data_IF_825738393433
#
_entry.id   IF_825738393433
#
_cell.length_a   1.000
_cell.length_b   1.000
_cell.length_c   1.000
_cell.angle_alpha   90.00
_cell.angle_beta   90.00
_cell.angle_gamma   90.00
#
_symmetry.space_group_name_H-M   'P 1'
#
loop_
_entity.id
_entity.type
_entity.pdbx_description
1 polymer ?
#
# COMPACT_ATOMS: atom_id res chain seq x y z
N UNK A 1 11.53 12.98 -19.29
CA UNK A 1 12.13 13.90 -20.74
C UNK A 1 12.75 12.60 -21.47
N UNK A 2 13.75 11.95 -21.16
CA UNK A 2 14.19 10.82 -22.01
C UNK A 2 13.29 9.87 -22.43
N UNK A 3 12.53 9.05 -22.03
CA UNK A 3 12.08 7.95 -22.32
C UNK A 3 10.96 7.93 -23.56
N UNK A 4 10.32 9.27 -23.97
CA UNK A 4 9.48 9.80 -25.15
C UNK A 4 10.42 9.46 -26.25
N UNK A 5 11.49 10.43 -26.16
CA UNK A 5 12.51 9.66 -27.54
C UNK A 5 12.97 8.21 -27.64
N UNK A 6 13.02 7.87 -26.72
CA UNK A 6 13.40 6.10 -27.17
C UNK A 6 12.23 5.31 -27.14
N UNK A 7 10.96 5.67 -27.29
CA UNK A 7 9.91 5.45 -27.20
C UNK A 7 9.96 5.30 -28.90
N UNK A 8 10.01 6.60 -29.68
CA UNK A 8 9.44 7.07 -30.72
C UNK A 8 10.63 6.20 -31.35
N UNK A 9 11.91 6.17 -31.29
CA UNK A 9 13.06 5.37 -32.05
C UNK A 9 12.82 4.04 -31.94
N UNK A 10 12.64 3.30 -30.81
CA UNK A 10 12.09 1.94 -31.17
C UNK A 10 10.91 1.57 -31.87
N UNK A 11 10.08 2.59 -32.17
CA UNK A 11 8.97 2.34 -33.16
C UNK A 11 9.57 2.75 -33.99
N UNK A 12 10.41 3.80 -34.72
CA UNK A 12 10.76 4.48 -35.97
C UNK A 12 11.60 3.10 -36.55
N UNK A 13 12.03 2.32 -35.64
CA UNK A 13 13.50 1.23 -36.23
C UNK A 13 12.89 -0.03 -36.25
N UNK A 14 11.63 -0.28 -36.19
CA UNK A 14 10.98 -1.52 -36.42
C UNK A 14 11.04 -2.60 -36.04
N UNK A 15 12.38 -2.09 -34.66
CA UNK A 15 12.57 -3.19 -33.74
C UNK A 15 11.71 -3.84 -32.96
N UNK A 16 11.18 -5.17 -33.15
CA UNK A 16 10.17 -5.63 -32.12
C UNK A 16 10.80 -5.81 -30.50
N UNK A 17 11.44 -6.16 -30.49
CA UNK A 17 12.37 -6.38 -28.79
C UNK A 17 12.58 -5.33 -28.27
N UNK A 18 12.95 -3.82 -28.78
CA UNK A 18 12.84 -2.95 -28.51
C UNK A 18 11.81 -2.18 -28.17
N UNK A 19 10.34 -2.05 -28.96
CA UNK A 19 8.97 -2.10 -28.89
C UNK A 19 8.26 -2.63 -27.70
N UNK A 20 8.57 -4.16 -27.71
CA UNK A 20 7.83 -5.15 -26.60
C UNK A 20 8.38 -4.57 -25.14
N UNK A 21 9.95 -4.25 -24.91
CA UNK A 21 10.48 -3.90 -23.74
C UNK A 21 10.25 -2.58 -23.14
N UNK A 22 10.30 -1.73 -24.48
CA UNK A 22 9.50 -0.14 -23.77
C UNK A 22 8.21 -0.02 -23.24
N UNK A 23 7.43 -1.09 -24.08
CA UNK A 23 5.67 -1.24 -23.84
C UNK A 23 5.69 -1.93 -22.42
N UNK A 24 6.49 -2.88 -21.96
CA UNK A 24 6.52 -3.65 -20.67
C UNK A 24 6.57 -2.60 -19.95
N UNK A 25 8.17 -1.87 -19.79
CA UNK A 25 9.11 -0.98 -19.08
C UNK A 25 7.91 0.38 -18.07
N UNK A 26 6.79 0.76 -19.57
CA UNK A 26 5.92 1.56 -19.25
C UNK A 26 4.55 1.08 -18.56
N UNK A 27 4.18 -0.29 -18.80
CA UNK A 27 2.96 -0.59 -17.98
C UNK A 27 3.18 -0.93 -16.45
N UNK A 28 4.60 -1.19 -16.37
CA UNK A 28 5.42 -1.57 -14.86
C UNK A 28 5.20 -0.15 -14.53
N UNK A 29 5.59 0.89 -14.93
CA UNK A 29 5.96 2.38 -14.26
C UNK A 29 4.55 2.94 -13.90
N UNK A 30 3.72 2.98 -14.92
CA UNK A 30 2.29 2.76 -14.63
C UNK A 30 1.75 2.54 -13.52
N UNK A 31 1.73 1.02 -13.49
CA UNK A 31 1.75 0.19 -12.64
C UNK A 31 2.47 0.88 -11.04
N UNK A 32 3.72 0.57 -10.91
CA UNK A 32 4.03 1.64 -9.87
C UNK A 32 3.47 2.77 -9.08
N UNK A 33 3.35 3.53 -10.30
CA UNK A 33 2.30 4.99 -9.72
C UNK A 33 1.10 4.83 -9.31
N UNK A 34 0.57 3.77 -9.71
CA UNK A 34 -0.72 3.69 -9.25
C UNK A 34 -0.95 2.46 -8.20
N UNK A 35 0.41 2.02 -7.51
CA UNK A 35 0.30 0.80 -6.47
C UNK A 35 1.00 1.40 -5.13
N UNK A 36 1.96 2.72 -5.73
CA UNK A 36 2.33 3.60 -4.64
C UNK A 36 1.32 5.14 -4.32
N UNK A 37 0.54 5.44 -4.87
CA UNK A 37 -0.42 6.32 -4.74
C UNK A 37 -0.65 6.67 -3.80
N UNK A 38 -0.88 7.85 -3.15
CA UNK A 38 -1.80 8.42 -1.85
C UNK A 38 -2.40 9.25 -1.87
N UNK A 39 -3.66 8.54 -2.29
CA UNK A 39 -5.13 9.35 -2.14
C UNK A 39 -5.62 10.35 -1.04
N UNK A 40 -5.94 12.12 -1.06
CA UNK A 40 -6.28 12.22 0.09
C UNK A 40 -7.59 11.51 0.49
N UNK A 41 -8.16 11.29 1.56
CA UNK A 41 -8.99 11.09 2.20
C UNK A 41 -10.09 11.74 3.40
N UNK A 42 -11.33 11.57 3.14
CA UNK A 42 -12.59 12.33 3.67
C UNK A 42 -12.02 11.50 5.40
N UNK A 43 -11.68 12.46 6.68
CA UNK A 43 -11.79 11.61 7.72
C UNK A 43 -13.02 12.37 8.22
N UNK A 44 -13.94 11.70 9.18
CA UNK A 44 -15.01 12.37 10.23
C UNK A 44 -14.30 13.52 10.84
N UNK A 45 -14.99 14.08 11.34
CA UNK A 45 -14.47 15.14 12.11
C UNK A 45 -14.78 14.85 14.01
N UNK A 46 -15.58 13.81 14.36
CA UNK A 46 -15.67 13.35 15.65
C UNK A 46 -14.15 12.41 16.17
N UNK A 47 -13.34 13.15 16.86
CA UNK A 47 -12.24 12.33 17.63
C UNK A 47 -12.28 11.38 18.47
N UNK A 48 -13.74 10.58 18.65
CA UNK A 48 -13.98 9.59 19.42
C UNK A 48 -13.74 8.20 18.44
N UNK A 49 -13.91 8.46 17.56
CA UNK A 49 -14.33 7.49 16.27
C UNK A 49 -12.31 7.11 15.94
N UNK A 50 -12.93 5.45 16.08
CA UNK A 50 -11.65 4.67 15.59
C UNK A 50 -11.83 4.81 13.68
N UNK A 51 -10.68 5.45 12.76
CA UNK A 51 -11.22 4.99 11.57
C UNK A 51 -10.18 4.17 10.89
N UNK A 52 -10.47 3.21 9.65
CA UNK A 52 -9.45 2.22 9.19
C UNK A 52 -8.42 2.96 8.81
N UNK A 53 -7.10 2.22 9.36
CA UNK A 53 -5.89 2.43 9.16
C UNK A 53 -5.34 2.37 7.83
N UNK A 54 -6.05 1.26 6.65
CA UNK A 54 -5.58 0.96 5.75
C UNK A 54 -7.04 1.14 5.05
N UNK A 55 -6.63 0.69 3.23
CA UNK A 55 -8.13 -0.18 2.45
C UNK A 55 -7.71 -1.18 2.99
N UNK A 56 -8.71 -1.60 1.81
CA UNK A 56 -8.75 -3.61 2.13
C UNK A 56 -10.03 -4.24 2.49
N UNK A 57 -9.82 -5.70 2.75
CA UNK A 57 -10.93 -6.28 3.21
C UNK A 57 -10.88 -6.46 4.59
N UNK A 58 -11.76 -6.57 5.48
CA UNK A 58 -12.08 -6.89 6.69
C UNK A 58 -11.68 -8.13 7.08
N UNK A 59 -10.87 -9.15 7.55
CA UNK A 59 -10.44 -10.74 7.64
C UNK A 59 -10.74 -11.47 8.28
N UNK A 60 -10.73 -10.72 9.70
CA UNK A 60 -10.60 -11.56 10.78
C UNK A 60 -11.26 -10.09 11.51
N UNK A 61 -11.96 -10.36 13.24
CA UNK A 61 -12.48 -9.61 14.21
C UNK A 61 -12.15 -10.54 15.17
N UNK A 62 -11.64 -10.77 16.23
CA UNK A 62 -11.74 -11.40 17.37
C UNK A 62 -11.17 -10.48 18.65
N UNK A 63 -11.37 -11.21 19.86
CA UNK A 63 -11.08 -10.84 21.11
C UNK A 63 -10.16 -11.87 21.37
N UNK A 64 -8.77 -11.08 21.70
CA UNK A 64 -7.22 -11.41 22.04
C UNK A 64 -6.89 -10.90 23.53
N UNK A 65 -6.40 -11.46 24.55
CA UNK A 65 -5.32 -11.08 25.31
C UNK A 65 -4.17 -10.53 24.67
N UNK A 66 -3.84 -9.72 24.66
CA UNK A 66 -2.82 -9.19 23.85
C UNK A 66 -1.43 -8.24 25.10
N UNK A 67 -0.65 -8.72 25.89
CA UNK A 67 0.33 -8.23 26.43
C UNK A 67 1.15 -7.18 26.53
N UNK A 68 1.05 -7.08 24.77
CA UNK A 68 2.04 -5.54 24.15
C UNK A 68 1.23 -4.37 24.18
N UNK A 69 -0.88 -4.38 23.82
CA UNK A 69 -1.47 -3.48 24.48
C UNK A 69 -2.12 -3.35 25.68
N UNK A 70 -0.84 -4.53 26.67
CA UNK A 70 -1.69 -4.12 27.66
C UNK A 70 -3.04 -4.86 28.15
N UNK A 71 -3.05 -5.96 27.57
CA UNK A 71 -4.40 -7.08 28.03
C UNK A 71 -5.64 -7.65 27.07
N UNK A 72 -7.22 -7.37 27.66
CA UNK A 72 -7.93 -8.24 26.43
C UNK A 72 -8.11 -6.72 25.61
N UNK A 73 -8.16 -7.04 24.62
CA UNK A 73 -8.28 -6.12 22.97
C UNK A 73 -8.98 -6.85 21.74
N UNK A 74 -9.83 -6.03 21.34
CA UNK A 74 -10.68 -6.50 19.70
C UNK A 74 -9.48 -6.18 18.68
N UNK A 75 -8.60 -7.24 18.25
CA UNK A 75 -7.85 -7.63 17.15
C UNK A 75 -9.13 -7.49 15.89
N UNK A 76 -8.94 -6.48 15.01
CA UNK A 76 -9.09 -6.19 13.49
C UNK A 76 -8.11 -6.31 12.29
N UNK A 77 -8.04 -7.64 11.75
CA UNK A 77 -7.24 -7.72 10.69
C UNK A 77 -7.59 -7.45 9.38
N UNK A 78 -6.92 -6.58 8.30
CA UNK A 78 -7.28 -6.26 7.18
C UNK A 78 -6.22 -6.28 6.13
N UNK A 79 -7.12 -7.02 5.32
CA UNK A 79 -6.18 -7.52 3.96
C UNK A 79 -6.12 -6.61 3.06
N UNK A 80 -4.68 -6.06 2.70
CA UNK A 80 -4.22 -4.95 1.32
C UNK A 80 -4.45 -6.11 0.04
N UNK A 81 -5.04 -6.22 -0.77
CA UNK A 81 -4.66 -6.56 -2.40
C UNK A 81 -3.72 -5.87 -2.72
N UNK A 82 -3.43 -5.90 -4.02
CA UNK A 82 -2.45 -5.43 -5.45
C UNK A 82 -3.01 -4.36 -5.86
N UNK A 83 -4.55 -3.70 -5.92
CA UNK A 83 -5.27 -2.48 -6.07
C UNK A 83 -6.03 -1.73 -5.02
N UNK A 84 -5.26 -2.13 -3.94
CA UNK A 84 -5.41 -1.37 -2.73
C UNK A 84 -4.72 -0.22 -2.83
N UNK A 85 -4.52 0.90 -1.48
CA UNK A 85 -3.61 1.86 -1.66
C UNK A 85 -2.47 0.80 -0.25
N UNK A 86 -1.31 0.93 -0.80
CA UNK A 86 -0.44 0.49 0.11
C UNK A 86 -0.11 1.52 0.80
N UNK A 87 -0.45 1.78 1.79
CA UNK A 87 -0.24 2.98 2.64
C UNK A 87 -1.29 2.30 4.27
N UNK A 88 -0.35 2.25 5.09
CA UNK A 88 -0.88 2.12 6.38
C UNK A 88 -1.06 3.80 7.44
N UNK A 89 -1.91 4.41 7.79
CA UNK A 89 -1.87 5.55 8.67
C UNK A 89 -2.37 5.44 10.02
N UNK A 90 -2.03 6.17 10.76
CA UNK A 90 -2.68 6.13 12.30
C UNK A 90 -4.41 6.46 12.29
N UNK A 91 -4.50 5.54 12.97
CA UNK A 91 -6.38 5.06 13.16
C UNK A 91 -7.67 6.28 14.30
N UNK A 92 -6.46 6.47 15.06
CA UNK A 92 -6.68 7.74 16.03
C UNK A 92 -5.68 8.63 16.79
N UNK A 93 -6.01 9.93 16.97
CA UNK A 93 -4.80 10.75 17.57
C UNK A 93 -4.18 9.85 18.83
N UNK A 94 -3.12 10.29 19.00
CA UNK A 94 -2.07 10.03 20.24
C UNK A 94 -0.76 10.03 20.04
N UNK A 95 0.04 9.38 21.73
CA UNK A 95 1.27 9.41 21.40
C UNK A 95 1.83 8.36 20.99
N UNK A 96 2.91 8.34 20.46
CA UNK A 96 3.82 7.40 19.80
C UNK A 96 4.60 6.90 21.26
N UNK A 97 4.68 5.77 22.08
CA UNK A 97 5.12 5.77 23.49
C UNK A 97 6.48 4.56 23.09
N UNK A 98 6.38 3.87 22.36
CA UNK A 98 7.37 2.97 21.85
C UNK A 98 7.50 2.22 20.28
N UNK A 99 8.58 1.55 19.80
CA UNK A 99 8.42 1.27 18.39
C UNK A 99 9.22 0.09 18.41
N UNK A 100 8.66 -0.86 18.20
CA UNK A 100 9.30 -2.81 18.23
C UNK A 100 9.31 -3.18 17.00
N UNK A 101 10.36 -3.48 16.04
CA UNK A 101 10.65 -4.28 15.30
C UNK A 101 10.58 -5.87 15.61
N UNK A 102 9.78 -6.53 15.37
CA UNK A 102 9.60 -7.98 15.06
C UNK A 102 10.43 -8.29 14.02
N UNK A 103 11.18 -9.49 13.88
CA UNK A 103 11.78 -10.13 12.30
C UNK A 103 10.35 -10.91 12.20
N UNK A 104 10.15 -11.01 10.81
CA UNK A 104 8.91 -12.02 10.11
C UNK A 104 9.58 -12.86 9.45
N UNK A 105 9.07 -14.21 9.13
CA UNK A 105 9.38 -14.76 7.96
C UNK A 105 8.58 -14.43 6.77
N UNK A 106 9.27 -14.23 5.74
CA UNK A 106 8.65 -13.84 3.98
C UNK A 106 8.35 -15.27 3.86
N UNK A 107 6.98 -15.53 3.49
CA UNK A 107 6.48 -16.96 3.48
C UNK A 107 5.70 -15.95 2.01
N UNK A 108 6.22 -16.38 0.99
CA UNK A 108 5.60 -16.13 -0.88
C UNK A 108 4.74 -17.39 -1.12
#
# INVERSE_FOLDING_TARGET
MVTFPIGVYAHASDNNLLIILYTTLGLLFLFCLNFFRDPVRSIPIDKTMVVSPADGKVVKIEDINDPDVGGPARLVSIFLNVFNVHVNRVPIDGMIESVERKPGSFLA
#
